data_IF_202104904180
#
_entry.id   IF_202104904180
#
_cell.length_a   1.000
_cell.length_b   1.000
_cell.length_c   1.000
_cell.angle_alpha   90.00
_cell.angle_beta   90.00
_cell.angle_gamma   90.00
#
_symmetry.space_group_name_H-M   'P 1'
#
loop_
_entity.id
_entity.type
_entity.pdbx_description
1 polymer ?
#
# COMPACT_ATOMS: atom_id res chain seq x y z
N UNK A 1 3.12 16.73 -49.45
CA UNK A 1 3.84 18.14 -49.23
C UNK A 1 3.10 18.82 -48.71
N UNK A 2 1.96 19.06 -48.66
CA UNK A 2 1.36 20.17 -47.90
C UNK A 2 1.26 20.17 -46.36
N UNK A 3 1.31 18.67 -45.71
CA UNK A 3 1.28 18.76 -44.33
C UNK A 3 3.01 19.17 -43.64
N UNK A 4 3.93 19.28 -44.30
CA UNK A 4 5.40 19.72 -43.93
C UNK A 4 5.40 21.19 -43.41
N UNK A 5 4.78 21.83 -44.40
CA UNK A 5 4.35 23.07 -43.96
C UNK A 5 3.93 23.71 -42.94
N UNK A 6 2.84 22.52 -42.59
CA UNK A 6 2.10 23.38 -41.01
C UNK A 6 2.89 22.74 -39.98
N UNK A 7 3.90 21.79 -40.10
CA UNK A 7 4.82 21.51 -39.18
C UNK A 7 5.68 22.59 -38.76
N UNK A 8 6.20 23.35 -40.13
CA UNK A 8 7.54 23.72 -39.56
C UNK A 8 6.71 25.10 -39.33
N UNK A 9 5.50 25.88 -39.35
CA UNK A 9 5.01 26.93 -39.01
C UNK A 9 4.90 26.63 -37.13
N UNK A 10 4.50 25.84 -36.89
CA UNK A 10 4.19 25.59 -35.42
C UNK A 10 5.70 25.60 -34.51
N UNK A 11 6.65 25.25 -35.15
CA UNK A 11 8.00 25.33 -34.23
C UNK A 11 8.63 26.50 -34.05
N UNK A 12 8.29 27.42 -35.39
CA UNK A 12 8.87 29.21 -34.83
C UNK A 12 7.96 29.76 -33.98
N UNK A 13 6.51 29.36 -33.96
CA UNK A 13 5.71 30.02 -32.75
C UNK A 13 5.96 29.81 -31.13
N UNK A 14 6.76 28.47 -31.17
CA UNK A 14 6.87 27.84 -29.99
C UNK A 14 8.39 28.57 -29.49
N UNK A 15 9.25 28.90 -30.21
CA UNK A 15 10.82 29.35 -29.99
C UNK A 15 10.66 30.58 -29.98
N UNK A 16 9.65 31.78 -30.33
CA UNK A 16 9.64 33.04 -29.93
C UNK A 16 8.99 33.63 -28.57
N UNK A 17 8.37 32.54 -27.84
CA UNK A 17 7.44 32.66 -26.44
C UNK A 17 8.03 32.63 -25.49
N UNK A 18 8.95 31.32 -25.22
CA UNK A 18 9.20 31.02 -24.29
C UNK A 18 10.60 32.02 -23.95
N UNK A 19 11.27 32.20 -24.60
CA UNK A 19 12.64 33.54 -23.91
C UNK A 19 11.87 34.81 -23.07
N UNK A 20 10.60 34.88 -23.63
CA UNK A 20 9.72 35.98 -22.86
C UNK A 20 9.37 35.57 -21.93
N UNK A 21 8.78 34.32 -21.68
CA UNK A 21 8.19 34.25 -20.37
C UNK A 21 9.06 34.21 -19.61
N UNK A 22 10.34 33.42 -19.83
CA UNK A 22 11.66 33.61 -18.93
C UNK A 22 12.09 34.60 -18.24
N UNK A 23 12.28 35.83 -18.97
CA UNK A 23 12.66 37.09 -18.57
C UNK A 23 11.87 37.39 -17.12
N UNK A 24 10.53 37.32 -17.66
CA UNK A 24 9.45 37.93 -16.82
C UNK A 24 9.72 37.33 -15.11
N UNK A 25 9.81 35.57 -15.17
CA UNK A 25 9.86 35.42 -13.90
C UNK A 25 11.36 35.60 -12.69
N UNK A 26 12.25 36.41 -13.69
CA UNK A 26 13.56 36.96 -13.11
C UNK A 26 13.83 38.02 -12.63
N UNK A 27 12.72 38.63 -12.74
CA UNK A 27 12.57 40.65 -12.35
C UNK A 27 11.82 40.49 -11.39
N UNK A 28 12.01 39.45 -10.70
CA UNK A 28 11.66 39.62 -8.87
C UNK A 28 12.21 41.31 -8.47
N UNK A 29 11.98 42.31 -8.21
CA UNK A 29 13.03 42.76 -7.22
C UNK A 29 13.27 42.63 -5.81
N UNK A 30 14.75 42.61 -5.45
CA UNK A 30 14.82 41.78 -3.92
C UNK A 30 13.93 42.75 -2.77
N UNK A 31 12.88 42.04 -2.19
CA UNK A 31 12.37 43.03 -1.34
C UNK A 31 13.73 42.55 0.08
N UNK A 32 13.01 43.88 0.64
CA UNK A 32 14.25 43.68 1.58
C UNK A 32 13.78 42.91 3.03
N UNK A 33 14.76 42.22 3.10
CA UNK A 33 14.75 40.90 4.14
C UNK A 33 14.40 41.69 5.95
N UNK A 34 13.31 41.38 6.16
CA UNK A 34 12.36 41.09 7.24
C UNK A 34 13.01 39.92 7.74
N UNK A 35 14.25 39.96 8.85
CA UNK A 35 14.71 38.99 9.86
C UNK A 35 13.43 38.85 10.73
N UNK A 36 12.93 37.55 9.70
CA UNK A 36 11.63 36.49 10.34
C UNK A 36 12.41 36.19 11.19
N UNK A 37 12.45 36.50 12.82
CA UNK A 37 12.55 35.63 13.71
C UNK A 37 11.96 33.90 13.39
N UNK A 38 12.44 32.61 13.41
CA UNK A 38 12.41 31.86 13.22
C UNK A 38 11.73 31.27 14.95
N UNK A 39 10.18 31.73 14.75
CA UNK A 39 9.40 30.77 15.40
C UNK A 39 9.57 29.21 15.39
N UNK A 40 10.54 28.32 16.20
CA UNK A 40 10.65 27.31 16.34
C UNK A 40 9.46 26.53 17.01
N UNK A 41 8.33 26.56 16.13
CA UNK A 41 7.06 26.04 16.72
C UNK A 41 7.71 24.65 16.95
N UNK A 42 7.26 23.79 18.07
CA UNK A 42 7.24 22.59 18.81
C UNK A 42 7.28 21.65 17.81
N UNK A 43 8.48 21.22 17.25
CA UNK A 43 8.77 19.77 16.19
C UNK A 43 8.07 19.03 16.38
N UNK A 44 6.84 18.70 16.11
CA UNK A 44 6.28 17.44 16.18
C UNK A 44 6.75 16.19 16.86
N UNK A 45 6.65 16.12 17.98
CA UNK A 45 7.70 15.04 18.69
C UNK A 45 7.37 14.13 17.98
N UNK A 46 8.14 12.81 17.46
CA UNK A 46 8.30 12.13 16.63
C UNK A 46 7.44 11.03 17.61
N UNK A 47 6.09 11.05 17.90
CA UNK A 47 5.42 10.17 18.18
C UNK A 47 6.02 8.64 18.12
N UNK A 48 6.22 8.04 18.63
CA UNK A 48 6.91 6.80 18.58
C UNK A 48 5.97 5.74 17.25
N UNK A 49 6.19 6.72 16.18
CA UNK A 49 5.65 5.67 14.97
C UNK A 49 6.41 4.04 14.85
N UNK A 50 5.60 3.22 15.01
CA UNK A 50 5.91 2.05 14.75
C UNK A 50 6.30 1.77 13.37
N UNK A 51 7.70 0.95 13.39
CA UNK A 51 7.57 1.36 11.82
C UNK A 51 8.39 -0.52 11.09
N UNK A 52 7.68 -0.97 10.29
CA UNK A 52 8.46 -2.01 9.92
C UNK A 52 8.58 -2.02 8.01
N UNK A 53 9.92 -2.43 7.86
CA UNK A 53 10.17 -1.93 6.46
C UNK A 53 10.71 -3.74 6.25
N UNK A 54 9.18 -3.79 4.61
CA UNK A 54 9.51 -5.21 4.28
C UNK A 54 10.19 -5.00 2.89
N UNK A 55 11.62 -6.12 2.67
CA UNK A 55 12.47 -6.47 1.63
C UNK A 55 11.31 -6.85 0.65
N UNK A 56 11.81 -6.94 -0.71
CA UNK A 56 11.16 -7.79 -1.57
C UNK A 56 12.14 -9.17 -1.42
N UNK A 57 11.28 -9.92 -2.14
CA UNK A 57 12.03 -11.51 -2.56
C UNK A 57 12.56 -11.35 -3.66
N UNK A 58 13.23 -12.73 -4.24
CA UNK A 58 13.77 -12.69 -5.69
C UNK A 58 12.53 -12.80 -6.44
N UNK A 59 11.42 -13.22 -5.95
CA UNK A 59 10.42 -12.99 -6.62
C UNK A 59 9.77 -11.96 -7.19
N UNK A 60 10.14 -10.58 -6.17
CA UNK A 60 9.82 -9.02 -6.17
C UNK A 60 8.41 -9.13 -5.55
N UNK A 61 8.00 -10.14 -4.87
CA UNK A 61 7.14 -10.03 -3.67
C UNK A 61 7.38 -9.40 -2.28
N UNK A 62 6.51 -8.90 -1.42
CA UNK A 62 6.93 -8.78 0.20
C UNK A 62 6.17 -10.11 0.77
N UNK A 63 7.26 -10.29 1.30
CA UNK A 63 6.79 -11.38 2.14
C UNK A 63 6.85 -11.14 3.69
N UNK A 64 5.80 -11.48 4.85
CA UNK A 64 6.21 -10.89 6.56
C UNK A 64 5.46 -12.10 6.88
N UNK A 65 6.43 -12.58 8.35
CA UNK A 65 5.69 -13.00 9.19
C UNK A 65 4.92 -12.14 10.05
N UNK A 66 3.69 -12.61 10.15
CA UNK A 66 2.68 -11.79 11.49
C UNK A 66 2.18 -13.10 12.26
N UNK A 67 1.85 -12.31 13.57
CA UNK A 67 1.16 -13.14 14.86
C UNK A 67 -0.27 -12.91 15.01
N UNK A 68 -1.14 -14.23 14.50
CA UNK A 68 -2.72 -13.99 14.52
C UNK A 68 -2.81 -14.50 15.59
N UNK A 69 -3.55 -14.04 16.39
CA UNK A 69 -4.45 -14.38 17.95
C UNK A 69 -3.26 -15.16 18.51
N UNK A 70 -2.25 -14.54 18.79
CA UNK A 70 -0.89 -15.50 19.15
C UNK A 70 -0.39 -16.87 18.53
N UNK A 71 -0.28 -16.67 17.16
CA UNK A 71 0.20 -17.93 16.46
C UNK A 71 0.92 -17.26 15.24
N UNK A 72 2.05 -17.95 14.70
CA UNK A 72 2.94 -16.94 13.82
C UNK A 72 2.67 -17.97 12.49
N UNK A 73 1.76 -17.29 11.38
CA UNK A 73 2.22 -17.52 9.86
C UNK A 73 2.94 -16.72 9.24
N UNK A 74 2.94 -17.22 8.18
CA UNK A 74 3.50 -15.90 6.68
C UNK A 74 2.25 -15.61 5.81
N UNK A 75 2.84 -14.61 5.21
CA UNK A 75 1.61 -13.46 4.62
C UNK A 75 2.77 -13.08 3.43
N UNK A 76 1.80 -12.69 2.02
CA UNK A 76 2.29 -12.28 1.23
C UNK A 76 1.36 -10.85 1.42
N UNK A 77 2.26 -9.92 1.55
CA UNK A 77 1.41 -8.43 1.07
C UNK A 77 0.52 -8.24 -0.29
N UNK A 78 -0.42 -8.33 -0.27
CA UNK A 78 -1.39 -8.37 -1.33
C UNK A 78 -2.39 -6.90 -1.31
N UNK A 79 -1.86 -6.05 -2.14
CA UNK A 79 -2.48 -4.85 -1.75
C UNK A 79 -3.49 -4.96 -3.00
N UNK A 80 -4.25 -5.64 -3.82
CA UNK A 80 -4.87 -6.79 -4.54
C UNK A 80 -6.03 -7.43 -3.86
N UNK A 81 -6.24 -7.91 -3.02
CA UNK A 81 -6.60 -8.47 -1.75
C UNK A 81 -7.17 -7.34 -0.99
N UNK A 82 -8.78 -7.57 -0.81
CA UNK A 82 -10.02 -6.42 -0.16
C UNK A 82 -9.43 -6.60 1.62
N UNK A 83 -9.42 -8.19 1.46
CA UNK A 83 -9.13 -8.21 2.87
C UNK A 83 -8.21 -9.01 3.32
N UNK A 84 -8.09 -9.76 4.57
CA UNK A 84 -6.74 -10.57 5.04
C UNK A 84 -7.36 -12.57 4.29
N UNK A 85 -6.94 -13.11 3.50
CA UNK A 85 -7.00 -13.66 3.01
C UNK A 85 -6.30 -15.47 3.76
N UNK A 86 -6.57 -16.48 4.17
CA UNK A 86 -6.22 -17.37 5.03
C UNK A 86 -6.66 -18.70 3.96
N UNK A 87 -5.47 -19.45 3.84
CA UNK A 87 -5.68 -20.92 3.24
C UNK A 87 -6.43 -21.70 4.63
N UNK A 88 -6.94 -22.82 3.80
CA UNK A 88 -8.18 -24.32 4.81
C UNK A 88 -6.82 -24.18 6.05
N UNK A 89 -5.34 -24.60 6.00
CA UNK A 89 -4.73 -25.02 6.35
C UNK A 89 -3.76 -23.91 7.78
N UNK A 90 -4.07 -22.56 7.23
CA UNK A 90 -3.83 -21.62 7.84
C UNK A 90 -4.34 -21.33 9.05
N UNK A 91 -5.78 -21.78 8.64
CA UNK A 91 -7.25 -20.92 9.61
C UNK A 91 -7.39 -22.30 10.07
N UNK A 92 -7.15 -23.74 9.84
CA UNK A 92 -7.14 -24.57 11.20
C UNK A 92 -6.12 -24.85 12.23
N UNK A 93 -5.17 -24.17 11.48
CA UNK A 93 -4.04 -23.64 13.09
C UNK A 93 -4.44 -22.47 13.64
N UNK A 94 -4.83 -21.83 13.25
CA UNK A 94 -5.58 -20.65 14.09
C UNK A 94 -7.01 -21.42 15.08
N UNK A 95 -7.60 -22.58 15.37
CA UNK A 95 -8.49 -22.83 15.41
C UNK A 95 -9.67 -22.87 14.92
N UNK A 96 -9.41 -21.84 13.50
CA UNK A 96 -10.94 -21.65 12.84
C UNK A 96 -11.14 -23.06 11.64
N UNK A 97 -12.56 -23.05 11.82
CA UNK A 97 -12.74 -24.54 10.73
C UNK A 97 -14.06 -23.97 10.33
N UNK A 98 -14.44 -23.14 9.26
CA UNK A 98 -15.66 -23.14 8.98
C UNK A 98 -16.05 -24.65 8.00
N UNK A 99 -17.40 -24.61 8.66
CA UNK A 99 -18.13 -26.04 7.44
C UNK A 99 -18.55 -25.73 6.45
N UNK A 100 -18.81 -26.43 5.40
CA UNK A 100 -19.66 -26.52 4.31
C UNK A 100 -20.36 -25.09 3.74
N UNK A 101 -21.12 -24.78 4.72
CA UNK A 101 -22.51 -24.00 4.74
C UNK A 101 -21.66 -22.12 5.15
N UNK A 102 -20.40 -22.01 5.64
CA UNK A 102 -20.29 -20.77 5.82
C UNK A 102 -19.44 -20.12 4.66
N UNK A 103 -19.16 -20.82 3.49
CA UNK A 103 -18.40 -20.27 2.45
C UNK A 103 -19.58 -19.76 1.60
N UNK A 104 -20.18 -18.61 2.33
CA UNK A 104 -20.80 -17.70 1.39
C UNK A 104 -20.34 -16.92 0.52
N UNK A 105 -19.53 -16.32 0.48
CA UNK A 105 -18.61 -14.84 -0.12
C UNK A 105 -17.92 -15.68 -1.52
N UNK A 106 -18.33 -15.08 -2.57
CA UNK A 106 -17.74 -15.35 -4.08
C UNK A 106 -16.83 -13.97 -4.11
N UNK A 107 -15.39 -14.48 -4.18
CA UNK A 107 -13.87 -14.06 -4.45
C UNK A 107 -14.03 -14.27 -5.95
N UNK A 108 -13.12 -13.18 -6.66
CA UNK A 108 -12.63 -13.25 -7.64
C UNK A 108 -10.94 -13.52 -7.94
N UNK A 109 -10.55 -14.41 -8.10
CA UNK A 109 -9.21 -14.85 -7.91
C UNK A 109 -8.55 -14.60 -9.73
N UNK A 110 -7.55 -15.32 -9.80
CA UNK A 110 -6.73 -15.33 -11.16
C UNK A 110 -7.18 -16.35 -11.69
N UNK A 111 -7.26 -17.15 -10.84
CA UNK A 111 -7.76 -18.63 -11.57
C UNK A 111 -9.51 -18.86 -11.66
N UNK A 112 -10.50 -17.44 -11.26
CA UNK A 112 -11.81 -17.58 -11.37
C UNK A 112 -12.13 -17.11 -10.62
N UNK A 113 -13.95 -17.56 -10.17
CA UNK A 113 -14.19 -17.51 -8.83
C UNK A 113 -14.01 -18.26 -8.17
N UNK A 114 -13.94 -18.76 -6.93
CA UNK A 114 -14.02 -19.02 -5.20
C UNK A 114 -14.85 -18.59 -4.48
N UNK A 115 -15.29 -19.42 -3.68
CA UNK A 115 -16.00 -19.33 -2.49
C UNK A 115 -15.20 -19.15 -1.24
N UNK A 116 -15.89 -18.55 -0.51
CA UNK A 116 -14.44 -18.25 1.10
C UNK A 116 -15.79 -18.04 1.90
N UNK A 117 -15.23 -18.11 3.35
CA UNK A 117 -16.01 -18.00 4.21
C UNK A 117 -15.18 -16.88 5.68
N UNK A 118 -16.29 -15.91 5.43
CA UNK A 118 -15.72 -15.07 6.22
C UNK A 118 -16.00 -14.93 7.72
N UNK A 119 -14.67 -14.59 7.97
CA UNK A 119 -14.25 -14.69 9.53
C UNK A 119 -13.54 -13.25 10.41
N UNK A 120 -13.53 -13.35 11.54
CA UNK A 120 -12.90 -12.22 11.97
C UNK A 120 -11.97 -12.54 12.87
N UNK A 121 -10.79 -11.67 12.47
CA UNK A 121 -9.37 -11.95 13.76
C UNK A 121 -9.22 -10.91 14.75
N UNK A 122 -9.02 -11.36 16.09
CA UNK A 122 -8.97 -10.12 17.09
C UNK A 122 -7.91 -9.82 17.03
N UNK A 123 -6.59 -10.11 16.43
CA UNK A 123 -5.76 -9.27 16.74
C UNK A 123 -4.34 -9.80 15.49
N UNK A 124 -3.71 -9.09 15.07
CA UNK A 124 -2.87 -9.24 13.33
C UNK A 124 -1.56 -8.41 14.32
N UNK A 125 -0.24 -9.16 14.14
CA UNK A 125 0.96 -8.37 14.75
C UNK A 125 1.86 -8.45 13.68
N UNK A 126 2.46 -7.46 13.19
CA UNK A 126 3.50 -7.27 12.27
C UNK A 126 4.41 -6.86 12.38
N UNK A 127 5.61 -7.36 12.73
CA UNK A 127 6.63 -6.63 14.30
C UNK A 127 6.07 -5.88 15.40
N UNK A 128 5.83 -4.76 15.52
CA UNK A 128 5.64 -4.09 16.80
C UNK A 128 4.13 -3.04 16.24
N UNK A 129 3.67 -3.43 14.87
CA UNK A 129 2.69 -2.78 14.51
C UNK A 129 0.98 -3.69 14.49
N UNK A 130 0.39 -3.40 15.24
CA UNK A 130 -0.68 -4.15 16.18
C UNK A 130 -2.17 -3.73 15.53
N UNK A 131 -2.91 -4.39 14.87
CA UNK A 131 -4.21 -4.37 14.30
C UNK A 131 -5.33 -5.32 14.96
N UNK A 132 -6.18 -4.39 15.47
CA UNK A 132 -7.24 -5.29 15.59
C UNK A 132 -8.51 -5.34 15.61
N UNK A 133 -9.39 -6.70 15.53
CA UNK A 133 -10.93 -6.69 14.55
C UNK A 133 -10.71 -6.77 13.06
N UNK A 134 -9.91 -7.65 12.15
CA UNK A 134 -9.53 -7.43 10.86
C UNK A 134 -10.40 -8.50 10.46
N UNK A 135 -11.36 -8.30 9.92
CA UNK A 135 -12.01 -8.67 8.90
C UNK A 135 -10.78 -9.55 8.05
N UNK A 136 -11.44 -10.99 7.69
CA UNK A 136 -10.75 -12.04 6.95
C UNK A 136 -11.40 -12.93 6.12
N UNK A 137 -11.02 -13.52 5.17
CA UNK A 137 -11.56 -14.87 4.52
C UNK A 137 -11.09 -16.02 4.57
N UNK A 138 -11.49 -17.46 4.93
CA UNK A 138 -10.80 -18.77 4.57
C UNK A 138 -11.00 -19.09 3.60
N UNK A 139 -10.08 -19.11 2.28
CA UNK A 139 -10.10 -19.41 1.09
C UNK A 139 -10.34 -21.29 1.36
N UNK A 140 -11.33 -21.89 0.23
CA UNK A 140 -11.63 -23.09 0.16
C UNK A 140 -10.40 -23.82 -0.15
N UNK A 141 -10.28 -25.40 0.48
CA UNK A 141 -8.84 -25.86 -0.15
C UNK A 141 -8.85 -26.14 -1.30
N UNK A 142 -7.17 -25.75 -1.61
CA UNK A 142 -6.24 -25.58 -3.04
C UNK A 142 -6.55 -23.99 -3.59
N UNK A 143 -7.79 -23.07 -3.11
CA UNK A 143 -7.67 -22.21 -3.91
C UNK A 143 -6.78 -21.13 -3.66
N UNK A 144 -5.97 -21.52 -2.44
CA UNK A 144 -4.90 -20.55 -2.28
C UNK A 144 -3.18 -20.99 -1.55
N UNK A 145 -2.47 -21.08 -2.73
CA UNK A 145 -1.25 -21.57 -2.15
C UNK A 145 -0.60 -20.75 -0.93
N UNK A 146 -0.73 -19.46 -0.64
CA UNK A 146 -0.36 -18.90 0.55
C UNK A 146 -1.62 -17.71 1.19
N UNK A 147 -1.14 -17.19 2.20
CA UNK A 147 -1.74 -16.76 2.96
C UNK A 147 -1.44 -15.33 2.58
N UNK A 148 -2.52 -13.93 2.20
CA UNK A 148 -2.61 -12.56 1.80
C UNK A 148 -2.68 -11.70 3.13
N UNK A 149 -2.04 -11.04 3.06
CA UNK A 149 -2.22 -9.94 4.25
C UNK A 149 -2.59 -8.82 3.27
N UNK A 150 -3.85 -8.37 3.05
CA UNK A 150 -4.70 -7.40 2.32
C UNK A 150 -5.43 -6.26 3.54
N UNK A 151 -5.75 -5.66 2.10
CA UNK A 151 -6.09 -4.06 2.65
C UNK A 151 -7.61 -4.20 3.48
N UNK A 152 -8.09 -5.22 4.50
CA UNK A 152 -8.44 -5.14 5.37
C UNK A 152 -7.54 -4.74 6.81
N UNK A 153 -6.47 -5.11 6.56
CA UNK A 153 -4.72 -4.97 7.42
C UNK A 153 -4.63 -3.57 7.15
N UNK A 154 -3.87 -3.52 5.96
CA UNK A 154 -2.91 -2.07 5.38
C UNK A 154 -3.75 -1.02 5.69
N UNK A 155 -5.36 -0.82 5.50
CA UNK A 155 -5.79 0.95 5.24
C UNK A 155 -6.01 1.05 7.35
N UNK A 156 -5.64 0.04 7.88
CA UNK A 156 -6.07 0.23 9.30
C UNK A 156 -4.11 1.04 10.00
N UNK A 157 -3.72 0.91 9.01
CA UNK A 157 -2.32 1.54 9.34
C UNK A 157 -2.40 3.01 8.62
N UNK A 158 -1.05 3.53 9.67
CA UNK A 158 -1.15 5.28 9.51
C UNK A 158 -1.09 5.47 8.04
N UNK A 159 -0.03 4.71 7.09
CA UNK A 159 0.65 4.80 5.94
C UNK A 159 1.22 3.20 5.88
N UNK A 160 1.08 2.66 4.32
CA UNK A 160 1.61 1.62 4.11
C UNK A 160 2.29 2.10 2.66
N UNK A 161 3.48 2.29 2.05
CA UNK A 161 4.01 2.85 1.02
C UNK A 161 5.37 1.74 0.20
N UNK A 162 5.11 1.41 -1.08
CA UNK A 162 6.40 1.67 -1.58
C UNK A 162 7.48 2.02 -2.11
N UNK A 163 8.69 2.08 -1.66
CA UNK A 163 9.72 3.07 -1.40
C UNK A 163 11.07 2.34 -1.70
N UNK A 164 11.70 3.10 -2.88
CA UNK A 164 13.03 2.50 -2.75
C UNK A 164 13.35 0.86 -3.08
N UNK A 165 12.26 0.24 -3.55
CA UNK A 165 12.67 -1.41 -3.56
C UNK A 165 12.15 -2.01 -2.29
N UNK A 166 11.70 -0.98 -1.25
CA UNK A 166 10.90 -1.67 -0.36
C UNK A 166 9.66 -1.08 0.23
N UNK A 167 8.39 -2.09 0.86
CA UNK A 167 7.56 -2.19 1.19
C UNK A 167 7.74 -1.27 3.13
N UNK A 168 7.21 -0.22 3.66
CA UNK A 168 7.18 0.41 4.29
C UNK A 168 5.61 0.54 5.25
N UNK A 169 5.70 -0.33 6.42
CA UNK A 169 4.28 -0.12 7.20
C UNK A 169 4.56 0.89 8.08
N UNK A 170 3.64 1.44 8.61
CA UNK A 170 3.34 2.50 9.87
C UNK A 170 2.42 2.78 10.45
N UNK A 171 2.50 2.80 11.89
CA UNK A 171 1.33 2.52 12.63
C UNK A 171 1.40 3.78 13.89
#
# INVERSE_FOLDING_TARGET
MRYFVLLAGSALVIAGIVPHLIERLTSATPAPAIAAASVVGPVPSAANSRMVVIPRDSRGHFQVEARVDGRRLNFMVDTGASTIALTASAAARLGIHPGPRDFTINVRTANGIARAAPVRLNMVEVGDLVVRDVAALVSADGVLSENLLGLSFLTKLRRFEYAHGKLVLEQ
#
